data_IF_654256149468
#
_entry.id   IF_654256149468
#
_cell.length_a   1.000
_cell.length_b   1.000
_cell.length_c   1.000
_cell.angle_alpha   90.00
_cell.angle_beta   90.00
_cell.angle_gamma   90.00
#
_symmetry.space_group_name_H-M   'P 1'
#
loop_
_entity.id
_entity.type
_entity.pdbx_description
1 polymer ?
#
# COMPACT_ATOMS: atom_id res chain seq x y z
N UNK A 1 -11.20 -2.19 24.69
CA UNK A 1 -10.60 -1.51 23.58
C UNK A 1 -10.39 -0.28 23.88
N UNK A 2 -8.88 0.35 23.32
CA UNK A 2 -8.75 1.43 23.19
C UNK A 2 -9.32 1.81 21.63
N UNK A 3 -9.82 2.81 21.31
CA UNK A 3 -10.72 3.31 20.47
C UNK A 3 -8.96 4.29 20.20
N UNK A 4 -8.07 3.70 19.18
CA UNK A 4 -6.94 4.99 18.98
C UNK A 4 -7.76 5.97 18.08
N UNK A 5 -7.85 7.04 18.96
CA UNK A 5 -7.70 8.57 18.44
C UNK A 5 -7.03 8.85 17.37
N UNK A 6 -7.46 9.60 16.47
CA UNK A 6 -5.92 9.76 15.50
C UNK A 6 -4.99 10.87 16.05
N UNK A 7 -3.72 11.09 16.17
CA UNK A 7 -2.85 12.06 16.42
C UNK A 7 -3.04 12.99 16.00
N UNK A 8 -3.35 14.23 16.79
CA UNK A 8 -3.08 15.77 16.46
C UNK A 8 -2.02 16.12 15.95
N UNK A 9 -2.00 16.56 15.21
CA UNK A 9 -1.02 17.36 14.42
C UNK A 9 -0.67 19.10 13.89
N UNK A 10 -0.01 19.87 15.35
CA UNK A 10 -0.54 20.69 15.42
C UNK A 10 0.27 21.59 14.25
N UNK A 11 1.40 21.64 13.86
CA UNK A 11 2.19 22.08 13.07
C UNK A 11 2.91 21.38 11.84
N UNK A 12 3.82 21.63 10.76
CA UNK A 12 4.08 21.28 9.87
C UNK A 12 5.16 20.17 9.64
N UNK A 13 5.76 20.16 10.92
CA UNK A 13 7.62 19.47 11.65
C UNK A 13 6.43 18.02 11.78
N UNK A 14 5.63 17.83 12.69
CA UNK A 14 5.07 16.66 13.61
C UNK A 14 4.33 16.13 12.24
N UNK A 15 3.52 16.79 10.99
CA UNK A 15 2.90 15.92 9.97
C UNK A 15 4.17 15.56 8.92
N UNK A 16 5.38 16.55 9.18
CA UNK A 16 6.63 15.47 8.06
C UNK A 16 6.94 14.28 8.63
N UNK A 17 6.94 14.57 10.10
CA UNK A 17 7.76 13.58 11.15
C UNK A 17 6.21 12.45 11.26
N UNK A 18 4.71 12.42 10.80
CA UNK A 18 4.09 11.51 10.70
C UNK A 18 4.10 11.05 9.95
N UNK A 19 4.19 11.25 8.63
CA UNK A 19 3.72 10.80 7.29
C UNK A 19 5.17 9.82 7.37
N UNK A 20 6.54 10.60 7.79
CA UNK A 20 8.07 9.83 7.37
C UNK A 20 8.27 8.60 8.03
N UNK A 21 7.10 8.71 9.67
CA UNK A 21 7.19 7.18 10.25
C UNK A 21 6.92 6.55 9.70
N UNK A 22 5.79 6.19 8.70
CA UNK A 22 5.32 5.35 8.21
C UNK A 22 4.98 4.79 6.88
N UNK A 23 4.54 3.47 6.61
CA UNK A 23 4.88 3.48 5.13
C UNK A 23 3.56 3.88 4.42
N UNK A 24 2.33 3.48 4.98
CA UNK A 24 0.90 4.24 4.64
C UNK A 24 0.83 5.05 5.78
N UNK A 25 0.32 6.57 5.59
CA UNK A 25 0.06 7.68 6.96
C UNK A 25 -1.32 7.80 6.04
N UNK A 26 -2.56 7.73 7.18
CA UNK A 26 -3.81 9.03 7.05
C UNK A 26 -3.28 10.03 7.33
N UNK A 27 -4.10 11.56 6.90
CA UNK A 27 -4.37 12.38 7.62
C UNK A 27 -5.07 13.15 7.41
N UNK A 28 -6.42 13.53 8.44
CA UNK A 28 -7.60 14.55 8.13
C UNK A 28 -7.27 15.88 8.44
N UNK A 29 -7.44 16.63 7.61
CA UNK A 29 -6.79 18.07 6.93
C UNK A 29 -9.07 18.20 7.51
N UNK A 30 -9.17 18.92 8.46
CA UNK A 30 -10.14 19.57 9.03
C UNK A 30 -10.33 21.11 9.68
N UNK A 31 -11.23 22.01 8.71
CA UNK A 31 -11.55 23.36 9.40
C UNK A 31 -12.02 23.39 10.79
N UNK A 32 -12.61 22.20 11.28
CA UNK A 32 -13.16 21.90 12.50
C UNK A 32 -13.45 20.99 12.89
N UNK A 33 -12.31 20.41 13.93
CA UNK A 33 -11.93 19.03 14.39
C UNK A 33 -13.39 18.52 14.95
N UNK A 34 -13.83 18.95 15.32
CA UNK A 34 -15.75 18.53 15.98
C UNK A 34 -16.75 18.30 14.89
N UNK A 35 -16.23 19.09 13.75
CA UNK A 35 -17.45 18.46 12.39
C UNK A 35 -17.93 16.95 12.47
N UNK A 36 -19.16 16.82 11.70
CA UNK A 36 -19.45 15.49 11.41
C UNK A 36 -19.08 14.46 10.13
N UNK A 37 -17.76 15.58 9.57
CA UNK A 37 -17.00 14.58 8.92
C UNK A 37 -15.68 14.36 9.42
N UNK A 38 -15.14 14.98 10.34
CA UNK A 38 -14.23 14.44 11.17
C UNK A 38 -14.53 13.42 12.39
N UNK A 39 -15.82 13.71 12.30
CA UNK A 39 -16.39 12.29 13.25
C UNK A 39 -16.46 10.91 12.64
N UNK A 40 -17.04 11.22 10.96
CA UNK A 40 -16.50 9.88 10.30
C UNK A 40 -15.15 9.22 10.25
N UNK A 41 -14.16 10.36 10.12
CA UNK A 41 -12.69 9.79 10.36
C UNK A 41 -12.28 9.62 11.53
N UNK A 42 -12.91 9.90 12.30
CA UNK A 42 -12.85 9.16 13.68
C UNK A 42 -13.12 7.58 13.67
N UNK A 43 -14.09 7.54 13.29
CA UNK A 43 -15.06 5.84 13.24
C UNK A 43 -14.30 5.29 12.53
N UNK A 44 -13.94 5.32 11.23
CA UNK A 44 -13.10 5.14 10.35
C UNK A 44 -11.42 4.26 10.71
N UNK A 45 -11.01 5.64 10.95
CA UNK A 45 -9.35 5.36 12.13
C UNK A 45 -9.46 3.81 13.66
N UNK A 46 -10.70 4.21 13.60
CA UNK A 46 -11.15 2.86 14.80
C UNK A 46 -11.42 1.46 14.31
N UNK A 47 -11.79 1.71 13.01
CA UNK A 47 -11.67 0.61 12.34
C UNK A 47 -10.74 -0.60 11.16
N UNK A 48 -9.57 0.30 11.20
CA UNK A 48 -8.60 -0.01 10.81
C UNK A 48 -6.78 -0.19 11.75
N UNK A 49 -6.75 -0.41 12.97
CA UNK A 49 -5.95 0.34 14.24
C UNK A 49 -4.48 -0.05 13.52
N UNK A 50 -4.04 -0.60 12.40
CA UNK A 50 -2.70 -1.30 12.09
C UNK A 50 -2.51 -0.19 10.99
N UNK A 51 -3.37 1.10 10.60
CA UNK A 51 -2.60 2.00 9.78
C UNK A 51 -2.73 3.26 10.49
N UNK A 52 -1.76 4.37 10.71
CA UNK A 52 -1.70 5.15 11.56
C UNK A 52 -2.40 6.67 11.02
N UNK A 53 -3.32 7.06 11.95
CA UNK A 53 -4.22 8.37 11.42
C UNK A 53 -3.90 9.82 12.62
N UNK A 54 -3.59 10.46 11.72
CA UNK A 54 -3.20 12.19 12.14
C UNK A 54 -4.61 12.77 11.85
N UNK A 55 -4.69 14.10 12.57
CA UNK A 55 -5.61 14.87 12.13
C UNK A 55 -5.07 16.25 12.52
N UNK A 56 -5.21 17.34 11.52
CA UNK A 56 -4.85 18.73 11.82
C UNK A 56 -5.95 19.45 11.41
N UNK A 57 -6.08 20.23 11.97
CA UNK A 57 -7.06 22.16 11.62
C UNK A 57 -6.37 23.11 11.68
N UNK A 58 -5.27 22.98 11.62
CA UNK A 58 -3.89 23.95 11.85
C UNK A 58 -4.05 24.42 10.17
N UNK A 59 -4.11 25.86 10.36
CA UNK A 59 -4.24 26.42 8.98
C UNK A 59 -2.78 26.25 8.30
N UNK A 60 -1.63 26.63 8.98
CA UNK A 60 -0.61 26.70 8.40
C UNK A 60 0.01 25.05 7.59
N UNK A 61 -0.54 23.98 8.75
CA UNK A 61 -0.53 22.71 7.83
C UNK A 61 -1.37 22.04 6.00
N UNK A 62 -2.62 22.63 6.67
CA UNK A 62 -3.41 22.79 5.41
C UNK A 62 -3.18 23.52 4.62
N UNK A 63 -2.41 24.40 4.63
CA UNK A 63 -2.14 24.98 3.73
C UNK A 63 -0.49 24.72 2.90
N UNK A 64 0.59 24.17 3.64
CA UNK A 64 1.22 23.37 3.30
C UNK A 64 0.95 22.38 2.37
N UNK A 65 0.17 21.76 2.64
CA UNK A 65 -0.39 20.05 1.60
C UNK A 65 -1.55 20.80 0.54
N UNK A 66 -1.54 22.18 0.35
CA UNK A 66 -2.57 22.76 -0.58
C UNK A 66 -3.78 22.34 -0.39
N UNK A 67 -4.46 22.07 0.65
CA UNK A 67 -5.95 21.53 1.30
C UNK A 67 -6.41 23.03 1.83
N UNK A 68 -7.89 23.42 0.94
CA UNK A 68 -7.97 24.18 1.40
C UNK A 68 -10.02 24.06 2.05
N UNK A 69 -10.38 22.68 1.82
CA UNK A 69 -11.54 22.31 2.43
C UNK A 69 -11.81 21.14 3.28
N UNK A 70 -12.66 20.33 3.94
CA UNK A 70 -12.26 18.84 4.77
C UNK A 70 -12.16 17.85 3.48
N UNK A 71 -10.37 17.50 3.75
CA UNK A 71 -10.10 16.36 3.15
C UNK A 71 -9.29 15.36 3.91
N UNK A 72 -9.56 14.32 3.42
CA UNK A 72 -8.43 13.03 3.89
C UNK A 72 -7.81 12.68 2.96
N UNK A 73 -6.17 12.52 3.08
CA UNK A 73 -5.10 12.18 2.57
C UNK A 73 -4.62 10.94 2.87
N UNK A 74 -4.31 10.31 1.94
CA UNK A 74 -3.41 8.89 2.18
C UNK A 74 -2.03 9.05 1.06
N UNK A 75 -0.95 8.93 2.34
CA UNK A 75 0.54 9.15 1.89
C UNK A 75 1.13 8.19 1.77
N UNK A 76 2.13 7.73 0.80
CA UNK A 76 2.29 6.47 0.06
C UNK A 76 4.38 6.75 0.20
N UNK A 77 4.51 5.49 1.15
CA UNK A 77 6.19 5.82 0.79
C UNK A 77 6.99 5.05 -0.43
N UNK A 78 6.41 4.28 -0.35
CA UNK A 78 6.41 3.12 -1.73
C UNK A 78 6.62 4.13 -3.09
N UNK A 79 6.00 4.20 -3.17
CA UNK A 79 6.07 5.40 -4.73
C UNK A 79 5.68 7.31 -4.66
N UNK A 80 5.86 7.53 -3.43
CA UNK A 80 5.95 9.20 -3.26
C UNK A 80 4.53 9.49 -3.08
N UNK A 81 3.25 8.52 -3.17
CA UNK A 81 2.47 9.00 -4.54
C UNK A 81 1.10 9.48 -2.83
N UNK A 82 0.45 10.47 -3.38
CA UNK A 82 -0.82 11.16 -2.34
C UNK A 82 -2.02 10.94 -2.96
N UNK A 83 -2.76 10.23 -2.09
CA UNK A 83 -4.53 10.21 -2.58
C UNK A 83 -5.38 11.17 -1.84
N UNK A 84 -6.41 11.98 -2.25
CA UNK A 84 -6.79 12.88 -1.68
C UNK A 84 -8.23 12.47 -1.27
N UNK A 85 -9.28 12.49 -1.10
CA UNK A 85 -10.68 11.71 -0.54
C UNK A 85 -11.16 13.02 -0.37
N UNK A 86 -12.46 13.81 -0.71
CA UNK A 86 -13.46 15.18 -0.19
C UNK A 86 -14.24 14.81 0.53
N UNK A 87 -13.84 15.60 1.65
CA UNK A 87 -14.99 15.05 2.99
C UNK A 87 -16.11 16.35 2.96
N UNK A 88 -16.46 16.69 1.73
CA UNK A 88 -17.10 18.11 1.97
C UNK A 88 -18.81 17.40 1.12
N UNK A 89 -18.22 15.83 0.95
CA UNK A 89 -19.50 15.68 0.32
C UNK A 89 -20.17 14.27 1.60
N UNK A 90 -21.21 14.89 1.66
CA UNK A 90 -22.13 14.35 3.03
C UNK A 90 -22.00 13.01 3.00
N UNK A 91 -22.19 12.18 1.47
CA UNK A 91 -22.55 11.00 1.22
C UNK A 91 -21.14 10.10 1.54
N UNK A 92 -19.63 10.67 2.38
CA UNK A 92 -18.95 10.33 2.65
C UNK A 92 -19.07 9.74 3.95
N UNK A 93 -19.58 8.59 4.42
CA UNK A 93 -19.12 7.82 5.49
C UNK A 93 -18.02 7.12 6.39
N UNK A 94 -17.87 6.98 7.49
CA UNK A 94 -16.78 6.02 8.05
C UNK A 94 -16.57 4.13 6.89
N UNK A 95 -17.51 4.13 6.77
CA UNK A 95 -17.31 2.51 5.72
C UNK A 95 -16.70 3.28 4.58
N UNK A 96 -17.20 4.45 3.69
CA UNK A 96 -16.47 4.84 2.48
C UNK A 96 -15.21 5.20 2.95
N UNK A 97 -15.00 5.39 3.78
CA UNK A 97 -13.78 6.25 4.37
C UNK A 97 -12.70 4.95 4.12
N UNK A 98 -12.94 4.13 4.98
CA UNK A 98 -12.22 2.83 5.09
C UNK A 98 -11.89 2.16 3.87
N UNK A 99 -12.81 1.85 3.18
CA UNK A 99 -12.53 1.68 2.20
C UNK A 99 -11.91 2.24 0.80
N UNK A 100 -11.85 3.50 1.18
CA UNK A 100 -10.90 4.68 0.12
C UNK A 100 -9.41 3.85 1.04
N UNK A 101 -9.48 4.15 2.10
CA UNK A 101 -8.04 3.87 2.88
C UNK A 101 -7.35 2.45 1.93
N UNK A 102 -8.35 0.90 2.22
CA UNK A 102 -7.83 -0.45 1.78
C UNK A 102 -7.76 -0.16 0.20
N UNK A 103 -8.77 0.46 -0.44
CA UNK A 103 -8.02 0.40 -1.64
C UNK A 103 -6.48 0.92 -2.16
N UNK A 104 -6.06 2.00 -1.29
CA UNK A 104 -5.26 3.07 -2.19
C UNK A 104 -4.11 2.85 -1.48
N UNK A 105 -3.84 1.73 -0.02
CA UNK A 105 -2.72 1.43 1.21
C UNK A 105 -1.35 0.31 0.15
N UNK A 106 -0.70 1.27 -0.43
CA UNK A 106 0.84 0.38 -0.77
C UNK A 106 2.06 0.41 0.18
N UNK A 107 1.57 -0.78 0.38
CA UNK A 107 3.11 -1.33 1.61
C UNK A 107 4.25 -1.42 0.35
N UNK A 108 5.21 -1.60 1.38
CA UNK A 108 6.57 -1.66 0.71
C UNK A 108 6.44 -3.43 0.45
N UNK A 109 5.92 -4.37 0.85
CA UNK A 109 5.24 -5.77 0.25
C UNK A 109 4.25 -5.52 0.37
N UNK A 110 3.12 -5.13 -0.46
CA UNK A 110 1.51 -5.54 -0.61
C UNK A 110 0.76 -6.83 -1.37
N UNK A 111 0.26 -7.39 -0.24
CA UNK A 111 -0.70 -8.09 -0.87
C UNK A 111 -1.95 -8.29 -2.08
N UNK A 112 -2.03 -9.22 -2.87
CA UNK A 112 -2.20 -8.96 -4.22
C UNK A 112 -4.15 -9.38 -3.99
N UNK A 113 -5.00 -9.16 -3.52
CA UNK A 113 -6.41 -9.50 -3.74
C UNK A 113 -7.47 -8.12 -4.56
N UNK A 114 -8.68 -8.36 -4.79
CA UNK A 114 -9.83 -7.88 -5.55
C UNK A 114 -9.61 -6.58 -4.56
N UNK A 115 -9.26 -6.10 -3.48
CA UNK A 115 -9.34 -4.71 -2.84
C UNK A 115 -8.31 -3.79 -2.90
N UNK A 116 -7.16 -4.36 -3.05
CA UNK A 116 -5.67 -3.71 -3.25
C UNK A 116 -5.18 -3.43 -4.30
N UNK A 117 -5.82 -4.63 -5.48
CA UNK A 117 -5.71 -4.41 -6.89
C UNK A 117 -5.57 -2.97 -7.79
N UNK A 118 -7.05 -2.21 -6.90
CA UNK A 118 -7.13 -1.18 -7.54
C UNK A 118 -5.99 0.12 -7.16
N UNK A 119 -5.01 -0.20 -5.97
CA UNK A 119 -4.20 0.50 -5.83
C UNK A 119 -2.61 0.38 -6.59
N UNK A 120 -2.95 -1.05 -6.13
CA UNK A 120 -1.45 -1.53 -7.21
C UNK A 120 -1.78 -0.91 -8.62
N UNK A 121 -3.14 -1.08 -8.96
CA UNK A 121 -2.93 -0.81 -11.02
C UNK A 121 -2.65 0.79 -11.04
N UNK A 122 -3.32 1.80 -9.62
CA UNK A 122 -3.39 3.13 -10.04
C UNK A 122 -1.70 3.83 -9.24
N UNK A 123 -0.68 3.08 -9.29
CA UNK A 123 0.59 3.50 -8.70
C UNK A 123 1.21 4.17 -9.65
N UNK A 124 2.32 4.36 -9.41
CA UNK A 124 3.21 5.23 -10.38
C UNK A 124 4.07 4.67 -10.76
N UNK A 125 4.30 3.77 -10.30
CA UNK A 125 5.68 2.79 -10.70
C UNK A 125 5.19 1.98 -11.68
N UNK A 126 6.03 1.78 -12.56
CA UNK A 126 6.05 0.82 -13.85
C UNK A 126 6.22 -0.91 -13.93
N UNK A 127 7.17 -0.86 -13.18
CA UNK A 127 8.04 -2.08 -12.49
C UNK A 127 6.98 -2.74 -11.52
N UNK A 128 6.71 -4.22 -12.10
CA UNK A 128 6.21 -4.76 -10.45
C UNK A 128 7.18 -6.21 -10.14
N UNK A 129 7.27 -6.69 -8.86
CA UNK A 129 7.74 -7.50 -8.92
C UNK A 129 6.74 -8.48 -8.10
N UNK A 130 6.21 -9.88 -8.09
CA UNK A 130 5.62 -10.69 -7.40
C UNK A 130 6.30 -11.79 -6.82
N UNK A 131 6.41 -12.03 -5.67
CA UNK A 131 6.19 -13.36 -4.92
C UNK A 131 4.67 -14.34 -4.96
N UNK A 132 5.25 -15.18 -5.88
CA UNK A 132 3.53 -15.99 -6.07
C UNK A 132 3.77 -17.28 -4.85
N UNK A 133 3.12 -17.61 -3.90
CA UNK A 133 3.68 -18.77 -3.11
C UNK A 133 2.44 -19.07 -2.63
N UNK A 134 2.27 -20.36 -1.70
CA UNK A 134 1.75 -20.63 -0.75
C UNK A 134 1.59 -20.20 0.09
N UNK A 135 1.17 -19.30 0.67
CA UNK A 135 0.90 -18.53 2.12
C UNK A 135 0.53 -19.03 3.37
N UNK A 136 0.45 -20.90 3.50
CA UNK A 136 0.15 -21.62 4.40
C UNK A 136 1.54 -22.35 4.63
N UNK A 137 2.32 -21.99 4.01
CA UNK A 137 3.69 -23.08 3.72
C UNK A 137 4.32 -22.41 4.90
N UNK A 138 5.27 -23.88 5.88
CA UNK A 138 5.80 -23.14 6.98
C UNK A 138 7.44 -22.30 6.98
N UNK A 139 7.31 -22.49 5.13
CA UNK A 139 9.00 -21.78 4.75
C UNK A 139 8.34 -20.34 4.52
N UNK A 140 7.24 -19.56 4.56
CA UNK A 140 6.40 -18.71 4.02
C UNK A 140 6.50 -17.27 4.62
N UNK A 141 7.24 -17.50 6.00
CA UNK A 141 7.77 -16.51 7.28
C UNK A 141 9.32 -16.14 6.47
N UNK A 142 9.93 -16.79 6.64
CA UNK A 142 11.32 -16.62 6.03
C UNK A 142 11.51 -16.37 4.75
N UNK A 143 10.88 -16.69 3.73
CA UNK A 143 10.74 -16.02 2.48
C UNK A 143 10.03 -14.89 2.08
N UNK A 144 9.18 -14.20 3.44
CA UNK A 144 8.74 -12.85 3.01
C UNK A 144 10.22 -12.09 3.61
N UNK A 145 10.13 -12.05 4.71
CA UNK A 145 11.19 -11.89 5.65
C UNK A 145 12.56 -10.96 4.83
N UNK A 146 12.90 -12.19 3.61
CA UNK A 146 13.82 -12.18 2.47
C UNK A 146 13.64 -11.27 1.61
N UNK A 147 12.30 -11.48 1.28
CA UNK A 147 11.65 -10.66 -0.42
C UNK A 147 11.32 -9.33 -0.02
N UNK A 148 10.96 -8.86 1.41
CA UNK A 148 10.90 -7.30 2.29
C UNK A 148 12.39 -6.81 2.27
N UNK A 149 13.67 -7.35 2.37
CA UNK A 149 14.86 -7.33 2.78
C UNK A 149 14.98 -6.88 1.25
N UNK A 150 14.89 -7.57 0.08
CA UNK A 150 15.09 -7.17 -1.23
C UNK A 150 14.46 -5.96 -1.76
N UNK A 151 13.56 -6.13 -1.53
CA UNK A 151 12.36 -4.56 -1.74
C UNK A 151 12.57 -3.63 -1.23
N UNK A 152 13.23 -3.70 -0.30
CA UNK A 152 13.93 -2.05 0.50
C UNK A 152 15.26 -1.54 -0.46
N UNK A 153 15.70 -2.26 -1.73
CA UNK A 153 16.59 -2.11 -2.44
C UNK A 153 16.40 -1.37 -3.47
N UNK A 154 14.42 -1.52 -3.82
CA UNK A 154 13.97 -1.21 -5.00
C UNK A 154 12.96 -0.08 -4.73
N UNK A 155 12.90 0.70 -3.45
CA UNK A 155 11.81 1.58 -3.36
C UNK A 155 11.98 2.80 -4.51
N UNK A 156 10.64 2.95 -4.84
CA UNK A 156 10.29 3.61 -5.86
C UNK A 156 11.03 3.53 -7.42
N UNK A 157 11.22 2.18 -7.37
CA UNK A 157 11.44 1.75 -8.59
C UNK A 157 10.54 0.58 -9.02
N UNK A 158 10.59 -0.18 -8.30
CA UNK A 158 9.55 -1.96 -8.42
C UNK A 158 8.71 -1.62 -6.90
N UNK A 159 7.47 -2.39 -7.56
CA UNK A 159 6.45 -2.16 -6.51
C UNK A 159 6.45 -4.10 -6.40
N UNK A 160 6.64 -4.41 -5.13
CA UNK A 160 6.97 -5.59 -4.38
C UNK A 160 5.48 -5.95 -4.18
N UNK A 161 4.64 -7.46 -4.89
CA UNK A 161 3.67 -8.16 -4.57
C UNK A 161 3.43 -9.16 -4.15
N UNK A 162 3.03 -9.65 -2.82
CA UNK A 162 2.85 -10.72 -2.71
C UNK A 162 1.68 -11.52 -3.43
N UNK A 163 1.45 -12.64 -3.43
CA UNK A 163 0.43 -13.07 -4.44
C UNK A 163 -0.16 -14.93 -3.75
N UNK A 164 -0.79 -14.93 -2.98
CA UNK A 164 -1.23 -15.66 -2.74
C UNK A 164 -1.79 -16.96 -3.38
N UNK A 165 -1.52 -17.87 -3.52
CA UNK A 165 -1.72 -19.35 -4.52
C UNK A 165 -2.81 -20.12 -4.07
N UNK A 166 -3.36 -19.74 -2.71
CA UNK A 166 -4.81 -20.26 -2.07
C UNK A 166 -6.13 -19.66 -2.52
N UNK A 167 -5.80 -18.15 -2.84
CA UNK A 167 -6.75 -17.39 -2.79
C UNK A 167 -7.30 -17.37 -4.20
N UNK A 168 -8.75 -18.09 -4.65
CA UNK A 168 -9.29 -18.45 -6.47
C UNK A 168 -9.23 -16.99 -6.79
N UNK A 169 -9.65 -16.15 -6.50
CA UNK A 169 -9.23 -14.77 -7.14
C UNK A 169 -7.93 -14.70 -7.96
N UNK A 170 -6.92 -15.15 -7.35
CA UNK A 170 -5.75 -15.08 -8.14
C UNK A 170 -5.17 -16.04 -9.14
N UNK A 171 -5.91 -17.17 -9.22
CA UNK A 171 -5.52 -18.12 -10.81
C UNK A 171 -5.81 -17.46 -11.70
N UNK A 172 -6.47 -16.35 -12.11
CA UNK A 172 -5.94 -15.56 -13.61
C UNK A 172 -4.60 -15.12 -13.50
N UNK A 173 -4.10 -14.64 -12.35
CA UNK A 173 -2.67 -14.09 -12.42
C UNK A 173 -1.76 -15.46 -12.89
N UNK A 174 -2.18 -16.35 -11.84
CA UNK A 174 -1.07 -17.84 -12.41
C UNK A 174 -1.63 -17.59 -13.62
N UNK A 175 -2.22 -17.69 -14.35
CA UNK A 175 -3.00 -18.23 -16.05
C UNK A 175 -1.83 -17.11 -16.76
N UNK A 176 -2.09 -15.98 -16.13
CA UNK A 176 -1.21 -14.97 -17.16
C UNK A 176 0.47 -15.33 -17.15
N UNK A 177 0.66 -15.49 -16.06
CA UNK A 177 2.42 -15.65 -16.12
C UNK A 177 2.47 -17.59 -16.12
N UNK A 178 1.13 -18.66 -16.39
CA UNK A 178 1.32 -19.36 -17.55
C UNK A 178 2.12 -20.40 -16.40
N UNK A 179 2.05 -20.17 -15.00
CA UNK A 179 2.24 -20.81 -13.63
C UNK A 179 1.21 -22.03 -12.98
N UNK A 180 1.89 -23.28 -12.89
CA UNK A 180 1.18 -23.92 -12.15
C UNK A 180 1.28 -24.04 -10.37
N UNK A 181 0.33 -24.52 -9.86
CA UNK A 181 0.54 -24.71 -8.28
C UNK A 181 1.90 -25.08 -7.99
N UNK A 182 2.25 -26.59 -8.63
CA UNK A 182 3.21 -27.85 -8.40
C UNK A 182 5.38 -26.57 -9.02
N UNK A 183 5.08 -25.30 -9.41
CA UNK A 183 6.22 -24.41 -9.52
C UNK A 183 6.34 -23.68 -8.51
N UNK A 184 5.37 -23.33 -7.63
CA UNK A 184 5.20 -22.39 -6.37
C UNK A 184 6.67 -23.12 -5.32
N UNK A 185 7.11 -22.63 -4.66
CA UNK A 185 7.36 -20.50 -5.49
C UNK A 185 7.89 -20.28 -6.17
N UNK A 186 7.05 -19.13 -6.88
CA UNK A 186 7.90 -18.65 -8.48
C UNK A 186 7.84 -16.77 -8.28
N UNK A 187 8.79 -16.52 -8.57
CA UNK A 187 8.95 -14.78 -8.93
C UNK A 187 8.45 -14.46 -10.27
N UNK A 188 7.63 -13.78 -10.77
CA UNK A 188 7.42 -12.97 -11.96
C UNK A 188 7.38 -11.45 -11.85
N UNK A 189 8.27 -10.98 -12.60
CA UNK A 189 8.56 -9.52 -12.85
C UNK A 189 8.02 -9.15 -14.11
N UNK A 190 6.96 -7.75 -14.15
CA UNK A 190 6.24 -7.61 -15.35
C UNK A 190 6.48 -5.46 -15.40
N UNK A 191 6.55 -5.27 -16.43
CA UNK A 191 6.78 -3.87 -16.94
C UNK A 191 5.08 -3.85 -17.19
N UNK A 192 4.81 -2.66 -16.43
CA UNK A 192 3.00 -2.49 -16.92
C UNK A 192 2.88 -1.60 -18.30
N UNK A 193 3.16 -0.88 -19.14
CA UNK A 193 3.26 0.27 -20.23
C UNK A 193 2.84 -0.94 -21.46
N UNK A 194 4.07 -2.01 -21.34
CA UNK A 194 4.34 -2.67 -22.41
C UNK A 194 3.82 -4.17 -22.77
N UNK A 195 3.24 -4.18 -21.12
CA UNK A 195 3.03 -5.82 -20.68
C UNK A 195 3.85 -7.08 -21.00
N UNK A 196 5.08 -6.48 -20.87
CA UNK A 196 7.00 -7.19 -21.20
C UNK A 196 6.52 -7.62 -19.54
N UNK A 197 7.02 -9.18 -19.16
CA UNK A 197 7.09 -10.23 -18.11
C UNK A 197 7.99 -11.30 -18.29
N UNK A 198 8.77 -11.80 -17.19
CA UNK A 198 9.59 -12.98 -16.96
C UNK A 198 8.87 -13.56 -15.88
N UNK A 199 9.46 -15.15 -15.86
CA UNK A 199 9.27 -15.79 -14.41
C UNK A 199 10.32 -15.98 -14.31
N UNK A 200 10.55 -16.65 -13.24
CA UNK A 200 11.71 -17.59 -12.06
C UNK A 200 11.19 -18.14 -11.24
N UNK A 201 11.06 -19.58 -11.62
CA UNK A 201 10.65 -20.81 -10.32
C UNK A 201 12.22 -20.71 -9.66
N UNK A 202 11.89 -21.01 -8.32
CA UNK A 202 12.57 -20.97 -7.44
C UNK A 202 12.26 -22.23 -5.90
N UNK A 203 13.05 -22.63 -5.66
CA UNK A 203 13.16 -23.52 -4.46
C UNK A 203 12.79 -22.53 -3.08
N UNK A 204 13.59 -21.42 -3.28
CA UNK A 204 14.27 -20.66 -2.01
C UNK A 204 14.42 -18.98 -2.55
N UNK A 205 13.88 -18.26 -1.61
CA UNK A 205 14.24 -17.40 -2.01
C UNK A 205 15.33 -16.48 -1.39
N UNK A 206 16.13 -15.82 -2.00
CA UNK A 206 17.57 -15.10 -1.41
C UNK A 206 17.28 -13.60 -2.16
N UNK A 207 18.20 -12.40 -1.25
CA UNK A 207 18.45 -11.20 -1.81
C UNK A 207 18.84 -11.26 -3.08
N UNK A 208 19.97 -12.13 -3.11
CA UNK A 208 20.76 -12.02 -4.82
C UNK A 208 20.01 -12.49 -5.32
N UNK A 209 19.07 -13.25 -5.25
CA UNK A 209 18.88 -14.00 -6.48
C UNK A 209 17.60 -12.94 -6.76
N UNK A 210 16.56 -12.47 -5.97
CA UNK A 210 15.68 -11.35 -6.37
C UNK A 210 16.15 -10.41 -7.26
N UNK A 211 17.49 -9.75 -6.42
CA UNK A 211 18.35 -8.87 -6.98
C UNK A 211 18.99 -9.23 -8.74
N UNK A 212 19.47 -9.87 -8.37
CA UNK A 212 20.08 -10.73 -10.08
C UNK A 212 18.50 -10.46 -11.09
N UNK A 213 17.67 -11.02 -10.70
CA UNK A 213 16.45 -11.59 -11.40
C UNK A 213 16.05 -10.04 -11.57
N UNK A 214 15.45 -9.13 -11.02
CA UNK A 214 15.25 -7.53 -11.13
C UNK A 214 15.86 -7.19 -11.63
N UNK A 215 17.48 -7.32 -11.85
CA UNK A 215 18.36 -6.61 -12.71
C UNK A 215 18.36 -6.86 -13.72
N UNK A 216 18.12 -8.12 -14.54
CA UNK A 216 18.32 -8.83 -15.52
C UNK A 216 17.58 -7.90 -16.41
N UNK A 217 16.08 -8.22 -15.60
CA UNK A 217 15.06 -7.65 -16.61
C UNK A 217 15.17 -6.37 -16.66
N UNK A 218 15.73 -5.31 -16.10
CA UNK A 218 15.70 -3.82 -16.13
C UNK A 218 16.76 -3.25 -17.00
N UNK A 219 17.46 -4.12 -17.58
CA UNK A 219 18.73 -3.63 -18.56
C UNK A 219 17.97 -3.75 -20.09
#
# INVERSE_FOLDING_TARGET
>A
SATEKPILLNDIADAEAFISGAEVAVIGFFQDPQSPEAQQFRLAAGQIPEVPFGLSSSAAVLSHYGVSANTVTLFRRVDNDRRDLDMNNRDVDAKKLTRFVRMNELRLVTEYNPVTSIGVMQSSLHFNLLLITDKMSPKHPERMRKFRAAAELYKGKILFILLDSNLKSNERVLSYFQLKKSQLPALAIFHTPDDEHDVLTVDEISIERVQDFCNRFLQ
#
